data_IF_766416387250
#
_entry.id   IF_766416387250
#
_cell.length_a   1.000
_cell.length_b   1.000
_cell.length_c   1.000
_cell.angle_alpha   90.00
_cell.angle_beta   90.00
_cell.angle_gamma   90.00
#
_symmetry.space_group_name_H-M   'P 1'
#
loop_
_entity.id
_entity.type
_entity.pdbx_description
1 polymer ?
#
# COMPACT_ATOMS: atom_id res chain seq x y z
N UNK A 1 2.46 -0.08 8.99
CA UNK A 1 1.30 0.49 8.12
C UNK A 1 0.45 1.44 7.26
N UNK A 2 0.60 0.39 6.16
CA UNK A 2 0.03 1.38 4.84
C UNK A 2 -0.93 2.37 4.68
N UNK A 3 -0.59 3.68 5.19
CA UNK A 3 -1.68 5.04 5.09
C UNK A 3 -2.48 5.55 3.80
N UNK A 4 -3.73 5.13 3.37
CA UNK A 4 -4.26 5.12 2.27
C UNK A 4 -4.40 7.01 2.22
N UNK A 5 -4.08 8.12 3.27
CA UNK A 5 -3.60 9.06 2.66
C UNK A 5 -2.21 9.50 2.48
N UNK A 6 -1.49 8.89 2.61
CA UNK A 6 -0.05 8.77 2.26
C UNK A 6 -0.27 8.13 0.99
N UNK A 7 -0.46 7.35 0.52
CA UNK A 7 -0.36 6.60 -0.71
C UNK A 7 -1.26 7.27 -1.65
N UNK A 8 -2.32 8.07 -1.59
CA UNK A 8 -3.11 9.07 -2.48
C UNK A 8 -2.41 10.27 -2.59
N UNK A 9 -1.50 10.74 -1.47
CA UNK A 9 -0.41 12.27 -1.75
C UNK A 9 0.33 11.58 -2.65
N UNK A 10 1.03 10.16 -2.28
CA UNK A 10 2.19 9.50 -3.48
C UNK A 10 1.64 9.71 -4.57
N UNK A 11 0.23 9.27 -5.45
CA UNK A 11 -0.67 9.29 -6.71
C UNK A 11 -0.25 10.68 -7.42
N UNK A 12 -0.83 12.09 -6.26
CA UNK A 12 -1.35 13.09 -7.04
C UNK A 12 0.25 13.65 -7.11
N UNK A 13 1.30 13.53 -6.30
CA UNK A 13 2.55 13.64 -6.39
C UNK A 13 3.34 13.32 -7.97
N UNK A 14 2.87 12.22 -7.97
CA UNK A 14 3.51 11.48 -9.39
C UNK A 14 2.81 11.75 -10.46
N UNK A 15 1.25 11.97 -10.58
CA UNK A 15 0.69 12.10 -11.74
C UNK A 15 1.06 13.78 -11.97
N UNK A 16 1.46 14.68 -10.93
CA UNK A 16 1.63 16.35 -11.14
C UNK A 16 3.16 16.39 -12.20
N UNK A 17 3.91 15.30 -11.48
CA UNK A 17 5.47 14.63 -12.38
C UNK A 17 5.35 14.42 -13.58
N UNK A 18 4.54 13.32 -14.03
CA UNK A 18 4.08 12.73 -15.00
C UNK A 18 3.79 13.85 -16.50
N UNK A 19 2.67 14.51 -15.75
CA UNK A 19 2.00 15.66 -16.23
C UNK A 19 2.59 16.28 -16.72
N UNK A 20 3.61 17.16 -15.92
CA UNK A 20 4.87 18.15 -16.52
C UNK A 20 5.54 17.44 -17.86
N UNK A 21 6.07 15.79 -17.17
CA UNK A 21 7.06 15.93 -18.00
C UNK A 21 6.66 15.70 -19.65
N UNK A 22 5.29 14.99 -19.69
CA UNK A 22 4.51 14.77 -20.92
C UNK A 22 4.11 15.92 -21.79
N UNK A 23 4.35 17.64 -20.86
CA UNK A 23 4.01 18.27 -21.34
C UNK A 23 5.82 19.07 -22.44
N UNK A 24 6.49 18.90 -21.15
CA UNK A 24 7.56 18.47 -22.17
C UNK A 24 8.56 18.06 -23.05
N UNK A 25 7.89 16.92 -23.40
CA UNK A 25 7.81 15.68 -24.15
C UNK A 25 8.99 14.94 -23.84
N UNK A 26 8.95 14.48 -22.70
CA UNK A 26 10.59 13.90 -22.02
C UNK A 26 9.63 12.35 -22.49
N UNK A 27 11.00 11.58 -22.39
CA UNK A 27 10.82 10.33 -22.97
C UNK A 27 10.60 9.72 -21.82
N UNK A 28 9.47 8.47 -21.64
CA UNK A 28 9.43 7.70 -20.76
C UNK A 28 9.69 7.15 -19.62
N UNK A 29 11.39 6.85 -20.64
CA UNK A 29 12.55 6.14 -19.91
C UNK A 29 13.10 7.18 -18.67
N UNK A 30 13.09 8.54 -19.07
CA UNK A 30 13.22 9.27 -17.82
C UNK A 30 12.41 9.82 -16.81
N UNK A 31 10.99 9.34 -17.13
CA UNK A 31 10.13 9.28 -16.01
C UNK A 31 9.91 8.17 -14.91
N UNK A 32 10.46 7.14 -15.39
CA UNK A 32 10.53 5.44 -15.19
C UNK A 32 9.87 5.85 -13.53
N UNK A 33 10.93 6.68 -12.66
CA UNK A 33 10.73 6.53 -11.37
C UNK A 33 9.63 7.16 -10.82
N UNK A 34 8.68 8.34 -12.00
CA UNK A 34 7.24 8.67 -11.36
C UNK A 34 6.24 7.80 -11.69
N UNK A 35 5.97 7.43 -13.01
CA UNK A 35 5.71 5.96 -13.46
C UNK A 35 5.71 4.77 -12.32
N UNK A 36 6.60 4.80 -11.63
CA UNK A 36 6.70 3.51 -10.43
C UNK A 36 6.25 3.68 -9.31
N UNK A 37 6.46 5.43 -9.00
CA UNK A 37 6.15 6.12 -7.52
C UNK A 37 4.27 5.87 -7.95
N UNK A 38 4.05 6.26 -9.07
CA UNK A 38 2.54 6.44 -9.59
C UNK A 38 1.30 4.64 -8.96
N UNK A 39 2.27 4.11 -9.92
CA UNK A 39 2.46 2.15 -9.64
C UNK A 39 2.14 1.65 -8.09
N UNK A 40 3.00 2.26 -7.04
CA UNK A 40 3.29 2.05 -5.77
C UNK A 40 2.00 2.64 -5.01
N UNK A 41 1.72 3.94 -5.32
CA UNK A 41 0.64 4.73 -4.84
C UNK A 41 -0.68 3.73 -4.91
N UNK A 42 -1.19 3.33 -6.23
CA UNK A 42 -2.23 2.75 -6.52
C UNK A 42 -1.93 1.30 -5.49
N UNK A 43 -1.18 0.31 -5.93
CA UNK A 43 -1.03 -0.51 -5.07
C UNK A 43 -0.89 -0.43 -3.89
N UNK A 44 -0.79 0.23 -2.98
CA UNK A 44 -0.53 0.92 -1.21
C UNK A 44 -2.20 1.36 -1.22
N UNK A 45 -2.94 1.72 -2.10
CA UNK A 45 -4.16 2.06 -1.84
C UNK A 45 -4.97 0.85 -2.10
N UNK A 46 -4.80 0.07 -3.19
CA UNK A 46 -5.66 -0.93 -3.48
C UNK A 46 -5.74 -2.09 -1.94
N UNK A 47 -4.55 -1.80 -1.27
CA UNK A 47 -4.03 -3.15 -0.49
C UNK A 47 -4.60 -2.37 1.20
N UNK A 48 -4.64 -1.33 1.17
CA UNK A 48 -5.82 -0.14 2.02
C UNK A 48 -6.79 -0.31 2.13
N UNK A 49 -7.20 -0.35 0.96
CA UNK A 49 -9.05 -0.86 0.72
C UNK A 49 -9.18 -2.30 0.96
N UNK A 50 -8.46 -3.55 0.50
CA UNK A 50 -8.71 -4.71 0.78
C UNK A 50 -8.98 -5.19 2.65
N UNK A 51 -7.19 -4.54 3.40
CA UNK A 51 -7.46 -4.66 4.67
C UNK A 51 -8.95 -3.93 5.30
N UNK A 52 -9.29 -2.80 4.88
CA UNK A 52 -10.34 -2.16 5.72
C UNK A 52 -11.62 -2.82 5.71
N UNK A 53 -11.72 -3.42 4.01
CA UNK A 53 -12.88 -3.95 4.17
C UNK A 53 -13.21 -5.51 4.70
N UNK A 54 -12.24 -6.05 4.76
CA UNK A 54 -12.02 -6.75 5.90
C UNK A 54 -12.36 -6.80 7.57
N UNK A 55 -12.41 -5.65 7.94
CA UNK A 55 -12.40 -5.10 9.50
C UNK A 55 -13.72 -5.09 9.89
N UNK A 56 -14.47 -5.95 10.74
CA UNK A 56 -15.40 -5.37 11.25
C UNK A 56 -16.57 -4.57 11.73
N UNK A 57 -15.12 -3.43 12.77
CA UNK A 57 -15.72 -2.62 13.48
C UNK A 57 -14.71 -1.21 12.25
N UNK A 58 -15.26 -1.10 11.63
CA UNK A 58 -15.11 0.54 10.61
C UNK A 58 -16.00 1.41 10.57
N UNK A 59 -15.46 3.04 11.32
CA UNK A 59 -17.11 3.70 11.19
C UNK A 59 -17.17 4.41 9.95
N UNK A 60 -18.66 3.55 9.59
CA UNK A 60 -19.05 3.11 8.04
C UNK A 60 -19.16 4.58 7.24
N UNK A 61 -19.79 5.41 7.71
CA UNK A 61 -20.88 6.52 6.71
C UNK A 61 -19.30 7.46 6.78
N UNK A 62 -18.26 8.14 7.34
CA UNK A 62 -17.46 9.01 7.33
C UNK A 62 -16.43 8.71 5.85
N UNK A 63 -16.17 7.33 6.42
CA UNK A 63 -15.03 6.33 5.34
C UNK A 63 -15.50 6.53 3.92
N UNK A 64 -16.93 6.14 3.58
CA UNK A 64 -17.39 5.69 2.34
C UNK A 64 -17.27 7.30 1.29
N UNK A 65 -17.40 8.00 1.98
CA UNK A 65 -17.80 9.79 1.67
C UNK A 65 -16.30 9.59 0.86
N UNK A 66 -15.66 9.83 2.09
CA UNK A 66 -14.00 10.11 1.73
C UNK A 66 -13.24 8.86 0.76
N UNK A 67 -14.06 7.83 0.41
CA UNK A 67 -13.28 7.15 -0.10
C UNK A 67 -13.80 7.08 -1.83
N UNK A 68 -15.51 7.44 -2.06
CA UNK A 68 -15.99 7.86 -3.50
C UNK A 68 -14.94 9.02 -3.73
N UNK A 69 -14.93 10.33 -2.99
CA UNK A 69 -14.07 11.41 -3.44
C UNK A 69 -12.30 11.13 -3.80
N UNK A 70 -11.93 10.19 -3.07
CA UNK A 70 -10.95 9.42 -3.18
C UNK A 70 -11.20 8.93 -5.03
N UNK A 71 -11.51 7.80 -5.03
CA UNK A 71 -12.37 6.80 -6.10
C UNK A 71 -12.30 7.89 -7.63
N UNK A 72 -12.82 8.77 -6.93
CA UNK A 72 -13.00 9.75 -8.12
C UNK A 72 -12.08 11.04 -9.26
N UNK A 73 -11.31 10.94 -8.31
CA UNK A 73 -10.40 12.46 -7.79
C UNK A 73 -8.92 11.20 -8.73
N UNK A 74 -8.79 9.82 -8.15
CA UNK A 74 -7.91 9.14 -8.86
C UNK A 74 -8.51 8.62 -10.15
N UNK A 75 -9.39 8.51 -10.43
CA UNK A 75 -10.31 7.86 -11.92
C UNK A 75 -9.37 9.05 -12.82
N UNK A 76 -10.33 10.92 -12.32
CA UNK A 76 -9.99 11.43 -13.31
C UNK A 76 -8.52 11.94 -13.35
N UNK A 77 -7.59 11.75 -11.86
CA UNK A 77 -6.03 12.27 -12.51
C UNK A 77 -5.78 10.85 -13.55
N UNK A 78 -6.36 9.68 -13.71
CA UNK A 78 -5.80 8.53 -14.89
C UNK A 78 -6.40 8.99 -15.84
N UNK A 79 -7.42 9.56 -16.11
CA UNK A 79 -8.41 9.83 -17.73
C UNK A 79 -7.61 11.45 -18.39
N UNK A 80 -7.15 12.12 -17.43
CA UNK A 80 -6.56 13.14 -17.70
C UNK A 80 -4.86 13.06 -18.10
N UNK A 81 -4.23 11.69 -17.19
CA UNK A 81 -2.92 11.11 -17.73
C UNK A 81 -3.23 10.45 -18.97
N UNK A 82 -4.29 9.61 -19.28
CA UNK A 82 -4.44 9.57 -20.78
C UNK A 82 -4.51 10.10 -22.00
N UNK A 83 -5.05 10.84 -21.87
CA UNK A 83 -5.90 12.69 -22.27
C UNK A 83 -4.31 13.17 -23.05
N UNK A 84 -3.91 13.16 -21.90
CA UNK A 84 -2.30 14.09 -22.35
C UNK A 84 -1.17 13.06 -23.28
N UNK A 85 -1.50 11.87 -22.48
CA UNK A 85 -0.44 10.94 -23.41
C UNK A 85 -0.88 10.84 -25.26
N UNK A 86 -1.90 10.72 -25.04
CA UNK A 86 -2.86 10.54 -26.46
C UNK A 86 -2.33 12.19 -27.14
N UNK A 87 -2.57 13.36 -26.19
CA UNK A 87 -2.22 14.52 -27.34
C UNK A 87 -0.93 15.05 -27.58
N UNK A 88 -0.17 14.40 -26.61
CA UNK A 88 1.58 14.91 -26.68
C UNK A 88 2.13 13.92 -27.12
N UNK A 89 1.85 12.19 -26.97
CA UNK A 89 2.65 11.17 -27.11
C UNK A 89 2.55 10.52 -28.55
N UNK A 90 3.04 9.42 -28.81
CA UNK A 90 2.97 9.20 -30.07
C UNK A 90 1.86 7.92 -30.10
N UNK A 91 1.68 7.61 -30.99
CA UNK A 91 0.02 6.15 -31.30
C UNK A 91 1.05 4.90 -30.29
N UNK A 92 0.08 4.23 -29.69
CA UNK A 92 0.44 3.00 -28.81
C UNK A 92 1.32 3.25 -27.39
N UNK A 93 1.78 4.67 -26.88
CA UNK A 93 2.29 5.20 -26.23
C UNK A 93 1.14 5.37 -24.97
N UNK A 94 -0.06 5.24 -25.21
CA UNK A 94 -0.98 5.11 -23.80
C UNK A 94 -0.93 3.81 -23.46
N UNK A 95 -1.04 2.49 -24.22
CA UNK A 95 -1.38 1.22 -24.34
C UNK A 95 0.03 0.58 -23.24
N UNK A 96 1.27 1.27 -23.65
CA UNK A 96 2.76 0.80 -23.12
C UNK A 96 2.60 1.63 -21.55
N UNK A 97 2.35 2.71 -21.39
CA UNK A 97 2.28 2.90 -20.16
C UNK A 97 1.55 2.59 -18.98
N UNK A 98 0.00 2.65 -19.95
CA UNK A 98 -0.98 1.39 -18.61
C UNK A 98 -0.93 0.12 -18.28
N UNK A 99 -0.01 -0.46 -19.38
CA UNK A 99 0.82 -2.08 -18.98
C UNK A 99 1.72 -2.13 -17.96
N UNK A 100 2.71 -0.88 -18.51
CA UNK A 100 3.76 -0.57 -17.37
C UNK A 100 3.06 -0.86 -15.98
N UNK A 101 2.34 0.77 -16.00
CA UNK A 101 1.50 1.27 -14.42
C UNK A 101 0.80 -0.13 -14.37
N UNK A 102 -0.07 -1.08 -14.78
CA UNK A 102 -0.61 -2.30 -13.86
C UNK A 102 0.52 -3.40 -13.71
N UNK A 103 1.31 -4.05 -14.51
CA UNK A 103 2.39 -4.78 -14.17
C UNK A 103 3.14 -4.46 -13.05
N UNK A 104 4.07 -3.08 -12.61
CA UNK A 104 4.52 -2.25 -12.00
C UNK A 104 3.77 -2.56 -10.24
N UNK A 105 2.06 -1.83 -10.58
CA UNK A 105 1.58 -2.29 -9.40
C UNK A 105 0.89 -3.55 -9.35
N UNK A 106 0.75 -4.41 -9.87
CA UNK A 106 0.77 -6.10 -9.65
C UNK A 106 1.73 -6.48 -8.75
N UNK A 107 3.27 -5.93 -9.22
CA UNK A 107 4.53 -6.81 -8.16
C UNK A 107 4.24 -6.24 -7.11
N UNK A 108 4.62 -4.98 -7.08
CA UNK A 108 4.20 -3.79 -5.77
C UNK A 108 3.03 -4.63 -4.97
N UNK A 109 1.99 -4.46 -5.32
CA UNK A 109 1.00 -5.43 -4.78
C UNK A 109 1.64 -6.85 -4.14
N UNK A 110 2.13 -7.70 -4.76
CA UNK A 110 2.45 -8.68 -4.11
C UNK A 110 3.63 -8.77 -3.08
N UNK A 111 4.31 -7.87 -3.42
CA UNK A 111 5.34 -7.85 -2.64
C UNK A 111 4.97 -7.43 -1.09
N UNK A 112 3.88 -6.70 -1.05
CA UNK A 112 3.50 -6.04 0.22
C UNK A 112 2.34 -7.06 0.34
N UNK A 113 1.70 -7.64 0.10
CA UNK A 113 1.41 -8.96 0.65
C UNK A 113 2.16 -10.58 0.87
N UNK A 114 3.63 -10.26 0.62
CA UNK A 114 4.28 -11.44 1.32
C UNK A 114 4.51 -10.72 2.50
N UNK A 115 5.13 -8.88 2.54
CA UNK A 115 5.69 -8.67 3.61
C UNK A 115 4.99 -8.72 5.10
N UNK A 116 3.60 -8.53 4.45
CA UNK A 116 2.19 -8.53 5.39
C UNK A 116 2.29 -9.92 5.75
N UNK A 117 2.44 -10.94 5.21
CA UNK A 117 2.48 -12.45 6.06
C UNK A 117 3.97 -12.52 6.82
N UNK A 118 5.27 -12.01 6.33
CA UNK A 118 6.36 -12.57 7.01
C UNK A 118 5.80 -11.42 8.45
N UNK A 119 5.41 -10.20 8.13
CA UNK A 119 4.77 -9.64 9.41
C UNK A 119 4.26 -9.94 10.63
N UNK A 120 2.83 -10.61 10.12
CA UNK A 120 1.87 -11.47 10.60
C UNK A 120 3.08 -12.80 11.69
N UNK A 121 3.57 -13.70 10.81
CA UNK A 121 4.24 -14.62 11.14
C UNK A 121 5.09 -14.12 12.21
N UNK A 122 6.22 -13.33 12.33
CA UNK A 122 7.24 -12.85 12.82
C UNK A 122 6.40 -12.56 14.18
N UNK A 123 5.09 -11.57 14.22
CA UNK A 123 4.31 -11.01 15.12
C UNK A 123 3.88 -12.59 16.33
N UNK A 124 3.84 -13.20 15.39
CA UNK A 124 3.47 -14.60 16.09
C UNK A 124 3.98 -15.06 16.88
N UNK A 125 5.48 -15.47 16.34
CA UNK A 125 6.55 -16.22 17.33
C UNK A 125 6.68 -15.03 18.71
N UNK A 126 7.05 -14.08 18.28
CA UNK A 126 7.18 -12.61 19.38
C UNK A 126 6.20 -12.99 20.19
N UNK A 127 5.05 -13.24 19.86
CA UNK A 127 3.87 -13.43 21.25
C UNK A 127 3.44 -14.99 21.81
N UNK A 128 3.67 -16.10 21.15
CA UNK A 128 4.18 -17.22 21.71
C UNK A 128 5.37 -17.59 22.46
N UNK A 129 6.70 -16.74 21.78
CA UNK A 129 7.72 -16.98 22.64
C UNK A 129 7.86 -16.40 24.11
N UNK A 130 7.30 -14.71 24.44
CA UNK A 130 6.47 -14.13 25.23
C UNK A 130 5.71 -14.90 26.59
N UNK A 131 4.35 -15.16 25.85
CA UNK A 131 3.67 -16.22 26.61
C UNK A 131 4.81 -17.48 27.46
N UNK A 132 5.53 -18.41 26.82
CA UNK A 132 6.04 -19.63 27.53
C UNK A 132 7.13 -18.74 28.31
N UNK A 133 7.69 -17.71 27.97
CA UNK A 133 8.93 -17.25 28.75
C UNK A 133 8.26 -16.63 29.89
N UNK A 134 6.82 -16.40 30.31
CA UNK A 134 6.31 -15.76 31.48
C UNK A 134 5.51 -16.98 32.25
N UNK A 135 5.39 -18.05 31.25
CA UNK A 135 4.87 -19.32 31.95
C UNK A 135 5.75 -19.86 32.88
N UNK A 136 7.17 -20.10 31.63
CA UNK A 136 8.40 -20.75 33.11
C UNK A 136 8.73 -19.77 34.11
N UNK A 137 8.52 -18.44 34.12
CA UNK A 137 8.66 -17.34 35.09
C UNK A 137 7.59 -17.90 36.29
N UNK A 138 6.54 -17.96 35.96
CA UNK A 138 5.30 -18.17 37.05
C UNK A 138 5.55 -20.31 37.84
N UNK A 139 5.93 -20.94 37.01
CA UNK A 139 6.24 -22.05 37.47
C UNK A 139 7.20 -21.88 38.35
N UNK A 140 8.54 -21.28 37.96
CA UNK A 140 9.42 -20.62 38.54
C UNK A 140 9.53 -20.28 39.82
N UNK A 141 8.49 -19.55 39.97
CA UNK A 141 8.25 -18.57 41.50
C UNK A 141 7.44 -19.70 42.20
N UNK A 142 6.95 -20.11 41.96
CA UNK A 142 5.49 -21.19 42.45
C UNK A 142 6.58 -22.24 43.24
N UNK A 143 7.71 -22.55 42.61
CA UNK A 143 8.57 -23.75 42.98
C UNK A 143 9.41 -23.15 44.39
N UNK A 144 9.48 -22.03 44.32
CA UNK A 144 10.18 -21.30 44.67
C UNK A 144 9.26 -20.76 46.41
N UNK A 145 8.47 -20.54 46.24
CA UNK A 145 7.20 -20.55 47.02
C UNK A 145 7.26 -21.82 48.07
N UNK A 146 6.93 -22.79 47.26
CA UNK A 146 6.51 -23.92 48.02
C UNK A 146 7.76 -24.35 48.43
N UNK A 147 9.15 -24.15 48.10
CA UNK A 147 10.52 -25.02 48.95
C UNK A 147 10.54 -23.86 50.42
N UNK A 148 10.31 -22.62 50.35
CA UNK A 148 10.62 -21.91 51.46
C UNK A 148 9.37 -21.63 52.12
N UNK A 149 8.47 -23.09 52.10
CA UNK A 149 7.17 -23.10 52.88
C UNK A 149 7.56 -24.48 54.07
N UNK A 150 8.91 -25.27 53.73
CA UNK A 150 8.90 -26.64 54.14
C UNK A 150 10.23 -26.38 54.84
#
# INVERSE_FOLDING_TARGET
MIDPISAFALIKTAHSTLMHGIKMKRDFASMAGSIAKFAKGEAELSVAKEKKQNSLFGNVVGNAIDKHFQEEERQRMFDELRSMVRLYGSAGQWERLAATIASAKAEHKKQLKKQAKIDYRNKLITTVSGTILIGFAVIYYLAMYLKGRV
#
